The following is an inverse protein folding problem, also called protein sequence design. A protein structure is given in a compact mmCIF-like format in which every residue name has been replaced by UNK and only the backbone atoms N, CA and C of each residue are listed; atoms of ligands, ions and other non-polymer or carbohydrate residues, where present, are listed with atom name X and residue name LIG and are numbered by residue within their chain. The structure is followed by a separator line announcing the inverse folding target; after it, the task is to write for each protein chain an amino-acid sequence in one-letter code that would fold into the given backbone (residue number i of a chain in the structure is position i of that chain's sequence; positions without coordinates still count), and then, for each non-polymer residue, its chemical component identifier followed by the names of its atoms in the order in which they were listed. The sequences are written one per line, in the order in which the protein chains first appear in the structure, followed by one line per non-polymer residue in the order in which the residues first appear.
data_IF_591262542667
#
_entry.id   IF_591262542667
#
_cell.length_a   1.000
_cell.length_b   1.000
_cell.length_c   1.000
_cell.angle_alpha   90.00
_cell.angle_beta   90.00
_cell.angle_gamma   90.00
#
_symmetry.space_group_name_H-M   'P 1'
#
loop_
_entity.id
_entity.type
_entity.pdbx_description
1 polymer ?
#
# COMPACT_ATOMS: atom_id res chain seq x y z
N UNK A 1 15.19 -9.76 -11.30
CA UNK A 1 14.93 -9.15 -10.14
C UNK A 1 13.78 -10.24 -9.09
N UNK A 2 14.50 -11.07 -8.45
CA UNK A 2 13.75 -11.88 -8.02
C UNK A 2 12.30 -11.50 -7.09
N UNK A 3 11.40 -10.90 -7.19
CA UNK A 3 10.15 -10.52 -6.61
C UNK A 3 10.00 -11.57 -4.99
N UNK A 4 10.57 -11.24 -4.54
CA UNK A 4 10.45 -11.82 -2.95
C UNK A 4 9.66 -10.54 -2.27
N UNK A 5 8.55 -11.26 -2.07
CA UNK A 5 7.48 -10.60 -1.22
C UNK A 5 8.18 -10.65 0.68
N UNK A 6 8.27 -9.70 1.10
CA UNK A 6 9.06 -9.64 2.08
C UNK A 6 7.99 -10.84 3.41
N UNK A 7 8.45 -11.42 4.61
CA UNK A 7 7.83 -12.48 4.85
C UNK A 7 6.99 -11.41 6.18
N UNK A 8 5.73 -11.27 5.95
CA UNK A 8 4.50 -10.90 6.72
C UNK A 8 3.92 -9.78 6.16
N UNK A 9 4.67 -9.60 4.79
CA UNK A 9 3.85 -8.63 3.68
C UNK A 9 2.24 -8.77 3.23
N UNK A 10 2.34 -9.85 2.99
CA UNK A 10 0.31 -10.58 2.77
C UNK A 10 -0.06 -10.74 4.03
N UNK A 11 -0.11 -10.53 5.14
CA UNK A 11 -0.67 -10.34 6.40
C UNK A 11 -0.82 -9.01 7.14
N UNK A 12 0.12 -7.76 6.56
CA UNK A 12 -0.18 -6.87 7.05
C UNK A 12 -1.56 -6.36 7.08
N UNK A 13 -1.81 -5.17 7.58
CA UNK A 13 -3.15 -4.45 7.71
C UNK A 13 -3.41 -3.36 6.72
N UNK A 14 -3.85 -3.16 5.72
CA UNK A 14 -3.90 -1.97 4.84
C UNK A 14 -5.21 -1.99 4.34
N UNK A 15 -5.63 -0.74 4.08
CA UNK A 15 -6.53 0.08 3.90
C UNK A 15 -6.76 0.49 2.34
N UNK A 16 -7.89 0.81 2.08
CA UNK A 16 -9.61 0.93 2.46
C UNK A 16 -9.43 -0.89 3.18
N UNK A 17 -10.25 -1.36 3.75
CA UNK A 17 -10.28 -2.34 4.22
C UNK A 17 -11.38 -3.54 3.48
N UNK A 18 -11.84 -2.88 1.66
CA UNK A 18 -12.14 -3.55 0.80
C UNK A 18 -10.55 -4.08 -0.06
N UNK A 19 -9.57 -3.40 0.34
CA UNK A 19 -8.46 -3.69 -0.35
C UNK A 19 -8.38 -5.83 0.72
N UNK A 20 -7.45 -6.54 -0.37
CA UNK A 20 -6.76 -7.81 -0.09
C UNK A 20 -5.67 -8.56 -0.71
N UNK A 21 -5.22 -9.15 0.19
CA UNK A 21 -3.89 -9.57 -0.37
C UNK A 21 -4.10 -10.91 -1.91
N UNK A 22 -3.58 -10.40 -3.10
CA UNK A 22 -3.69 -12.27 -3.86
C UNK A 22 -2.56 -12.57 -3.56
N UNK A 23 -2.52 -13.94 -2.99
CA UNK A 23 -1.14 -14.87 -3.19
C UNK A 23 -0.76 -15.32 -4.25
N UNK A 24 -1.85 -15.20 -5.60
CA UNK A 24 -1.45 -15.56 -6.68
C UNK A 24 -0.63 -14.41 -7.59
N UNK A 25 -1.00 -13.28 -6.98
CA UNK A 25 -0.29 -11.82 -7.85
C UNK A 25 1.29 -12.03 -6.87
N UNK A 26 0.91 -12.42 -5.33
CA UNK A 26 1.84 -11.61 -4.52
C UNK A 26 1.82 -10.17 -3.99
N UNK A 27 0.31 -9.44 -3.95
CA UNK A 27 0.56 -7.94 -4.39
C UNK A 27 -1.13 -7.93 -3.51
N UNK A 28 -1.35 -6.66 -2.96
CA UNK A 28 -2.94 -6.49 -2.49
C UNK A 28 -3.02 -5.61 -3.78
N UNK A 29 -4.85 -6.02 -3.69
CA UNK A 29 -5.36 -5.41 -4.64
C UNK A 29 -6.72 -4.77 -4.09
N UNK A 30 -7.02 -3.47 -4.93
CA UNK A 30 -8.40 -2.69 -4.68
C UNK A 30 -8.97 -3.19 -5.70
N UNK A 31 -10.13 -3.50 -5.60
CA UNK A 31 -11.29 -3.73 -6.71
C UNK A 31 -12.05 -2.46 -7.26
N UNK A 32 -11.92 -2.37 -8.67
CA UNK A 32 -11.84 -1.04 -9.21
C UNK A 32 -13.38 -0.91 -8.57
N UNK A 33 -14.49 -1.15 -8.60
CA UNK A 33 -15.94 -1.51 -8.07
C UNK A 33 -15.88 -0.96 -7.03
N UNK A 34 -15.22 -1.00 -6.21
CA UNK A 34 -15.36 -0.30 -4.89
C UNK A 34 -14.94 0.81 -5.26
N UNK A 35 -13.70 1.26 -5.76
CA UNK A 35 -13.64 2.49 -5.44
C UNK A 35 -14.69 3.65 -6.77
N UNK A 36 -14.75 2.46 -7.70
CA UNK A 36 -15.88 3.43 -8.47
C UNK A 36 -17.41 3.93 -7.48
N UNK A 37 -17.79 3.09 -6.79
CA UNK A 37 -18.47 3.35 -5.74
C UNK A 37 -18.27 4.46 -4.68
N UNK A 38 -17.12 4.67 -4.24
CA UNK A 38 -17.13 5.29 -2.98
C UNK A 38 -16.90 6.82 -3.05
N UNK A 39 -17.77 7.29 -2.28
CA UNK A 39 -17.44 8.62 -2.01
C UNK A 39 -17.04 9.90 -2.46
N UNK A 40 -15.74 9.12 -1.82
CA UNK A 40 -14.64 10.20 -2.43
C UNK A 40 -13.06 9.03 -3.09
N UNK A 41 -13.29 8.63 -4.34
CA UNK A 41 -12.87 8.15 -5.28
C UNK A 41 -11.12 8.44 -4.92
N UNK A 42 -10.75 9.22 -5.33
CA UNK A 42 -9.58 9.86 -5.06
C UNK A 42 -8.69 9.38 -3.81
N UNK A 43 -9.54 9.81 -3.00
CA UNK A 43 -9.28 9.48 -1.23
C UNK A 43 -9.13 8.14 -0.86
N UNK A 44 -9.41 7.36 -1.50
CA UNK A 44 -9.78 5.68 -1.26
C UNK A 44 -8.65 5.23 -1.98
N UNK A 45 -8.23 5.58 -3.17
CA UNK A 45 -7.43 5.26 -4.11
C UNK A 45 -5.85 5.86 -3.33
N UNK A 46 -6.21 7.01 -2.80
CA UNK A 46 -4.33 7.58 -2.02
C UNK A 46 -4.76 6.37 -0.88
N UNK A 47 -5.46 6.22 0.26
CA UNK A 47 -5.58 5.54 0.89
C UNK A 47 -4.75 3.93 1.15
N UNK A 48 -5.03 3.85 -0.14
CA UNK A 48 -4.47 2.02 -0.54
C UNK A 48 -3.04 2.35 -0.97
N UNK A 49 -2.53 3.11 -2.05
CA UNK A 49 -0.93 3.58 -2.32
C UNK A 49 -0.38 3.67 -0.95
N UNK A 50 -0.88 4.64 0.03
CA UNK A 50 -0.18 5.26 0.92
C UNK A 50 0.05 3.81 1.99
N UNK A 51 -0.89 2.85 2.52
CA UNK A 51 -0.76 1.96 3.31
C UNK A 51 -0.17 0.78 3.02
N UNK A 52 0.13 0.66 1.34
CA UNK A 52 0.35 -0.43 0.95
C UNK A 52 2.21 -0.45 0.88
N UNK A 53 2.10 0.80 0.86
CA UNK A 53 3.59 1.50 0.78
C UNK A 53 4.15 1.47 2.18
N UNK A 54 3.55 2.14 3.15
CA UNK A 54 4.19 1.88 4.44
C UNK A 54 4.28 0.09 5.35
N UNK A 55 3.78 -0.57 4.84
CA UNK A 55 3.49 -1.87 4.97
C UNK A 55 4.97 -2.79 4.06
N UNK A 56 5.03 -1.83 3.23
CA UNK A 56 6.45 -2.46 2.38
C UNK A 56 7.71 -1.95 2.81
N UNK A 57 7.41 -0.51 3.20
CA UNK A 57 8.48 0.06 3.68
C UNK A 57 8.99 -0.73 5.14
N UNK A 58 8.08 -0.73 6.33
CA UNK A 58 8.31 -1.26 7.59
C UNK A 58 8.86 -2.67 7.32
N UNK A 59 8.29 -3.70 6.38
CA UNK A 59 8.72 -5.13 6.21
C UNK A 59 10.16 -5.26 5.75
N UNK A 60 10.55 -4.24 4.77
CA UNK A 60 11.40 -3.93 3.80
C UNK A 60 12.71 -3.39 4.72
N UNK A 61 12.46 -2.90 5.66
CA UNK A 61 13.37 -2.22 6.35
C UNK A 61 13.77 -1.02 5.54
N UNK A 62 12.79 -0.16 5.11
CA UNK A 62 13.46 1.15 4.09
C UNK A 62 14.17 2.46 5.01
N UNK A 63 14.97 2.47 4.84
CA UNK A 63 15.01 3.82 5.57
C UNK A 63 14.88 5.22 4.75
N UNK A 64 13.26 5.48 5.23
CA UNK A 64 12.30 5.80 4.80
C UNK A 64 12.63 7.47 5.11
N UNK A 65 13.59 7.65 5.90
CA UNK A 65 14.07 8.91 6.36
C UNK A 65 15.22 9.55 5.26
N UNK A 66 16.15 8.57 4.56
CA UNK A 66 16.96 8.77 3.48
C UNK A 66 15.78 8.95 2.19
N UNK A 67 14.76 8.16 2.32
CA UNK A 67 13.29 8.37 1.01
C UNK A 67 12.69 9.07 0.94
N UNK A 68 12.44 9.57 1.94
CA UNK A 68 11.41 10.65 2.05
C UNK A 68 11.87 12.25 2.00
N UNK A 69 11.17 12.72 1.11
CA UNK A 69 11.27 14.30 0.84
C UNK A 69 10.89 14.90 2.05
N UNK A 70 11.60 15.54 2.81
CA UNK A 70 11.15 16.22 3.99
C UNK A 70 10.09 17.18 3.48
N UNK A 71 9.31 17.16 3.57
CA UNK A 71 8.32 18.34 3.34
C UNK A 71 8.55 19.47 3.11
N UNK A 72 8.44 19.76 1.88
CA UNK A 72 8.33 21.14 1.38
C UNK A 72 8.16 22.17 2.59
N UNK A 73 9.03 22.85 2.76
CA UNK A 73 8.66 23.47 4.12
C UNK A 73 8.90 25.55 3.50
N UNK A 74 7.81 25.97 3.29
CA UNK A 74 8.17 27.20 2.47
C UNK A 74 7.40 27.12 1.17
#
# INVERSE_FOLDING_TARGET
MVYQTPDGFGAAAVLPGAAFFSRDLGEFVLPYDEVQRAAAPDAMLLEFLQSTYEAAAELGHWDRAALERQGMSA
#
